data_IF_182795224826
#
_entry.id   IF_182795224826
#
_cell.length_a   1.000
_cell.length_b   1.000
_cell.length_c   1.000
_cell.angle_alpha   90.00
_cell.angle_beta   90.00
_cell.angle_gamma   90.00
#
_symmetry.space_group_name_H-M   'P 1'
#
loop_
_entity.id
_entity.type
_entity.pdbx_description
1 polymer ?
#
# COMPACT_ATOMS: atom_id res chain seq x y z
N UNK A 1 28.62 -0.03 4.52
CA UNK A 1 27.56 0.63 4.28
C UNK A 1 26.34 -0.44 5.30
N UNK A 2 25.87 0.29 6.23
CA UNK A 2 25.15 -0.71 7.00
C UNK A 2 23.98 -0.76 6.47
N UNK A 3 23.34 -1.92 6.63
CA UNK A 3 22.19 -2.31 5.93
C UNK A 3 20.90 -1.10 5.33
N UNK A 4 20.79 -0.24 6.40
CA UNK A 4 19.99 0.41 6.91
C UNK A 4 20.33 1.95 5.51
N UNK A 5 21.54 1.80 5.50
CA UNK A 5 21.61 3.15 4.19
C UNK A 5 21.64 2.06 2.76
N UNK A 6 22.11 1.40 2.83
CA UNK A 6 22.09 0.07 1.41
C UNK A 6 20.40 0.30 0.97
N UNK A 7 19.46 -0.30 2.14
CA UNK A 7 18.08 -0.36 1.60
C UNK A 7 17.53 0.92 1.85
N UNK A 8 18.04 2.45 2.05
CA UNK A 8 17.68 3.66 1.63
C UNK A 8 17.93 3.96 0.45
N UNK A 9 19.25 4.00 -0.29
CA UNK A 9 19.79 4.03 -1.66
C UNK A 9 18.94 3.26 -3.10
N UNK A 10 18.75 1.71 -2.48
CA UNK A 10 18.03 0.82 -3.44
C UNK A 10 16.16 1.95 -4.00
N UNK A 11 15.82 2.39 -2.92
CA UNK A 11 14.45 3.19 -3.37
C UNK A 11 14.18 4.40 -3.74
N UNK A 12 15.27 5.35 -3.89
CA UNK A 12 15.17 6.20 -5.26
C UNK A 12 14.81 5.90 -6.88
N UNK A 13 14.77 4.30 -7.42
CA UNK A 13 15.43 4.38 -7.85
C UNK A 13 14.60 3.29 -9.36
N UNK A 14 13.10 3.18 -8.62
CA UNK A 14 12.78 1.97 -9.10
C UNK A 14 11.58 3.01 -10.74
N UNK A 15 11.93 4.40 -11.03
CA UNK A 15 11.43 5.02 -12.09
C UNK A 15 12.82 5.26 -12.96
N UNK A 16 14.01 4.90 -12.27
CA UNK A 16 15.20 6.03 -13.00
C UNK A 16 16.56 4.56 -13.27
N UNK A 17 16.26 3.15 -12.52
CA UNK A 17 17.17 2.12 -12.95
C UNK A 17 16.53 1.90 -14.30
N UNK A 18 16.99 1.51 -14.82
CA UNK A 18 16.26 0.57 -16.51
C UNK A 18 17.75 -0.50 -15.90
N UNK A 19 17.09 -1.62 -16.18
CA UNK A 19 16.83 -3.21 -16.14
C UNK A 19 17.14 -2.94 -17.44
N UNK A 20 18.88 -3.09 -17.35
CA UNK A 20 19.60 -3.39 -18.68
C UNK A 20 21.07 -3.97 -18.65
N UNK A 21 21.53 -4.46 -20.11
CA UNK A 21 22.76 -5.52 -19.81
C UNK A 21 24.21 -5.06 -18.91
N UNK A 22 23.78 -3.58 -18.29
CA UNK A 22 24.65 -3.19 -17.48
C UNK A 22 24.19 -3.32 -15.79
N UNK A 23 22.76 -3.70 -15.67
CA UNK A 23 22.46 -3.69 -14.18
C UNK A 23 23.47 -4.64 -13.34
N UNK A 24 23.77 -4.07 -12.00
CA UNK A 24 24.47 -5.05 -10.94
C UNK A 24 23.91 -6.08 -10.14
N UNK A 25 24.28 -7.17 -10.00
CA UNK A 25 24.16 -8.11 -9.29
C UNK A 25 23.13 -7.84 -8.02
N UNK A 26 23.68 -6.74 -7.50
CA UNK A 26 23.30 -5.74 -6.23
C UNK A 26 22.08 -4.69 -6.41
N UNK A 27 21.82 -4.50 -7.99
CA UNK A 27 20.71 -3.83 -8.06
C UNK A 27 19.45 -5.24 -8.36
N UNK A 28 19.67 -6.34 -9.31
CA UNK A 28 19.04 -7.59 -9.45
C UNK A 28 18.19 -7.88 -7.81
N UNK A 29 19.36 -8.03 -6.94
CA UNK A 29 18.73 -8.56 -5.55
C UNK A 29 17.62 -7.13 -5.19
N UNK A 30 17.90 -6.21 -5.07
CA UNK A 30 16.90 -5.44 -4.59
C UNK A 30 15.19 -5.94 -5.66
N UNK A 31 15.60 -6.26 -6.88
CA UNK A 31 14.28 -6.41 -7.73
C UNK A 31 13.45 -7.62 -7.07
N UNK A 32 14.42 -8.63 -6.87
CA UNK A 32 14.21 -10.03 -6.40
C UNK A 32 13.16 -9.89 -4.83
N UNK A 33 13.62 -8.98 -4.15
CA UNK A 33 13.32 -8.73 -2.55
C UNK A 33 11.76 -7.80 -2.90
N UNK A 34 11.80 -7.13 -3.55
CA UNK A 34 10.61 -6.39 -4.15
C UNK A 34 9.64 -7.16 -4.61
N UNK A 35 9.89 -7.90 -5.66
CA UNK A 35 9.07 -9.25 -6.11
C UNK A 35 8.71 -10.30 -5.29
N UNK A 36 9.53 -10.46 -4.11
CA UNK A 36 9.20 -11.63 -3.32
C UNK A 36 8.34 -11.00 -2.14
N UNK A 37 8.52 -10.01 -1.96
CA UNK A 37 8.17 -9.40 -0.44
C UNK A 37 7.54 -8.13 -0.84
N UNK A 38 7.26 -7.31 -1.83
CA UNK A 38 6.53 -6.35 -1.81
C UNK A 38 4.98 -6.62 -2.50
N UNK A 39 4.47 -5.42 -2.45
CA UNK A 39 2.97 -5.47 -3.41
C UNK A 39 3.09 -5.73 -4.96
N UNK A 40 4.06 -6.36 -5.49
CA UNK A 40 4.12 -6.44 -6.62
C UNK A 40 3.83 -8.25 -7.52
N UNK A 41 3.19 -7.72 -8.43
CA UNK A 41 2.97 -9.02 -9.24
C UNK A 41 3.48 -8.88 -10.80
N UNK A 42 4.32 -10.35 -11.16
CA UNK A 42 4.56 -10.71 -12.19
C UNK A 42 3.56 -10.84 -13.80
N UNK A 43 3.26 -10.81 -14.42
CA UNK A 43 2.17 -10.67 -14.81
C UNK A 43 2.43 -10.90 -16.38
N UNK A 44 1.96 -11.59 -17.15
CA UNK A 44 2.06 -12.53 -18.72
C UNK A 44 0.78 -11.37 -19.42
N UNK A 45 1.41 -11.05 -20.20
CA UNK A 45 0.66 -10.24 -21.46
C UNK A 45 1.46 -10.40 -22.50
N UNK A 46 1.06 -11.52 -23.22
CA UNK A 46 0.89 -12.21 -25.03
C UNK A 46 2.90 -12.36 -24.58
N UNK A 47 3.27 -12.83 -23.48
CA UNK A 47 4.84 -13.47 -23.67
C UNK A 47 6.07 -11.92 -23.27
N UNK A 48 5.23 -10.57 -23.20
CA UNK A 48 5.66 -9.80 -22.08
C UNK A 48 5.71 -10.11 -20.57
N UNK A 49 7.02 -10.27 -19.90
CA UNK A 49 6.40 -9.85 -18.46
C UNK A 49 6.30 -8.74 -18.27
N UNK A 50 4.88 -8.15 -17.35
CA UNK A 50 5.26 -6.97 -16.27
C UNK A 50 5.35 -6.97 -15.22
N UNK A 51 6.13 -6.06 -14.36
CA UNK A 51 5.53 -6.09 -12.25
C UNK A 51 4.59 -4.96 -12.55
N UNK A 52 3.65 -5.54 -11.83
CA UNK A 52 2.54 -4.49 -11.73
C UNK A 52 2.84 -4.46 -10.33
N UNK A 53 2.36 -3.46 -9.34
CA UNK A 53 2.01 -3.31 -8.07
C UNK A 53 0.81 -3.49 -7.98
N UNK A 54 0.10 -4.13 -6.82
CA UNK A 54 -0.91 -4.68 -7.42
C UNK A 54 -1.97 -3.53 -5.47
N UNK A 55 -3.10 -3.03 -5.12
CA UNK A 55 -3.61 -2.47 -4.51
C UNK A 55 -4.15 -3.75 -3.40
N UNK A 56 -3.53 -3.29 -2.13
CA UNK A 56 -4.27 -4.41 -1.49
C UNK A 56 -5.62 -3.92 -1.00
N UNK A 57 -6.47 -5.08 -1.61
CA UNK A 57 -7.64 -5.04 -1.13
C UNK A 57 -7.52 -5.88 0.47
N UNK A 58 -8.53 -4.58 1.53
CA UNK A 58 -8.50 -5.40 2.57
C UNK A 58 -10.04 -5.71 3.17
N UNK A 59 -10.87 -5.55 2.14
CA UNK A 59 -11.95 -6.05 3.31
C UNK A 59 -13.21 -5.34 1.78
N UNK A 60 -14.48 -6.28 1.98
CA UNK A 60 -15.40 -6.12 1.70
C UNK A 60 -17.05 -5.88 2.07
N UNK A 61 -17.30 -4.62 2.73
CA UNK A 61 -18.07 -4.70 3.61
C UNK A 61 -19.76 -3.99 3.29
N UNK A 62 -20.75 -5.11 2.70
CA UNK A 62 -21.88 -4.12 1.88
C UNK A 62 -21.04 -4.28 0.52
N UNK A 63 -21.36 -2.99 0.13
CA UNK A 63 -21.21 -2.73 -1.03
C UNK A 63 -19.65 -1.71 -1.03
N UNK A 64 -19.19 -1.61 0.02
CA UNK A 64 -17.64 -0.88 0.03
C UNK A 64 -16.60 -1.75 0.14
N UNK A 65 -15.77 -1.35 -0.90
CA UNK A 65 -14.32 -1.93 -1.24
C UNK A 65 -13.56 -0.90 -0.14
N UNK A 66 -12.50 -1.82 0.38
CA UNK A 66 -11.78 -1.53 1.28
C UNK A 66 -10.32 -1.82 0.84
N UNK A 67 -9.61 -0.84 0.60
CA UNK A 67 -8.41 -0.59 -0.49
C UNK A 67 -7.49 -0.03 0.24
N UNK A 68 -6.05 -0.71 0.25
CA UNK A 68 -4.89 0.47 0.89
C UNK A 68 -3.68 -0.15 -0.14
N UNK A 69 -3.35 1.53 -1.11
CA UNK A 69 -2.57 1.10 -2.22
C UNK A 69 -1.03 1.10 -1.28
N UNK A 70 -0.23 0.74 -1.90
CA UNK A 70 0.74 0.48 -1.15
C UNK A 70 1.97 1.85 -1.19
N UNK A 71 1.99 2.47 -2.34
CA UNK A 71 2.63 4.01 -2.63
C UNK A 71 1.84 5.22 -2.20
N UNK A 72 1.23 4.98 -1.17
CA UNK A 72 0.14 6.00 0.25
C UNK A 72 1.28 6.56 0.73
N UNK A 73 1.05 8.18 0.65
CA UNK A 73 1.93 9.27 1.77
C UNK A 73 1.07 9.11 3.30
N UNK A 74 1.73 9.47 3.67
CA UNK A 74 1.42 9.92 5.06
C UNK A 74 0.01 11.41 5.26
N UNK A 75 -0.85 11.15 6.42
CA UNK A 75 -1.33 10.27 7.56
C UNK A 75 -1.07 8.53 6.85
N UNK A 76 -1.12 7.94 7.59
CA UNK A 76 -1.67 5.90 7.32
C UNK A 76 -3.24 6.40 7.30
N UNK A 77 -3.57 5.78 5.82
CA UNK A 77 -4.99 5.60 5.08
C UNK A 77 -5.13 4.47 4.83
N UNK A 78 -6.62 4.02 4.45
CA UNK A 78 -6.89 3.06 3.73
C UNK A 78 -8.44 4.04 3.04
N UNK A 79 -8.66 3.31 1.64
CA UNK A 79 -9.34 4.23 0.53
C UNK A 79 -10.78 3.11 0.36
N UNK A 80 -11.70 3.95 0.33
CA UNK A 80 -13.35 3.66 0.54
C UNK A 80 -14.21 3.62 -0.79
N UNK A 81 -14.25 2.75 -1.90
CA UNK A 81 -14.74 2.65 -3.12
C UNK A 81 -15.89 2.19 -3.27
N UNK A 82 -17.08 3.06 -3.85
CA UNK A 82 -17.99 2.38 -4.07
C UNK A 82 -18.67 3.05 -5.23
N UNK A 83 -20.18 2.55 -5.94
CA UNK A 83 -20.40 3.28 -7.15
C UNK A 83 -20.24 5.10 -7.20
N UNK A 84 -20.76 5.83 -5.83
CA UNK A 84 -20.72 7.11 -5.92
C UNK A 84 -19.66 7.27 -4.59
N UNK A 85 -19.10 6.60 -4.22
CA UNK A 85 -17.85 6.67 -3.18
C UNK A 85 -16.29 6.40 -3.52
N UNK A 86 -15.34 7.61 -3.74
CA UNK A 86 -13.97 7.44 -3.77
C UNK A 86 -13.72 8.41 -2.50
N UNK A 87 -13.11 8.05 -1.02
CA UNK A 87 -13.14 8.46 -0.59
C UNK A 87 -11.81 7.41 0.33
N UNK A 88 -10.99 8.81 1.45
CA UNK A 88 -9.79 8.47 2.34
C UNK A 88 -9.96 8.42 3.75
N UNK A 89 -9.61 7.79 4.10
CA UNK A 89 -10.20 7.82 5.70
C UNK A 89 -8.53 7.33 6.53
N UNK A 90 -8.30 8.29 7.49
CA UNK A 90 -7.02 7.81 8.57
C UNK A 90 -7.35 6.57 9.25
N UNK A 91 -6.40 5.23 9.26
CA UNK A 91 -6.20 4.08 10.09
C UNK A 91 -6.15 4.32 11.83
N UNK A 92 -5.69 5.78 12.38
CA UNK A 92 -5.99 6.02 13.12
C UNK A 92 -7.05 5.83 14.03
N UNK A 93 -7.87 7.33 13.50
CA UNK A 93 -9.22 7.17 14.31
C UNK A 93 -10.28 7.21 12.96
N UNK A 94 -10.76 6.89 11.95
CA UNK A 94 -11.11 6.61 10.93
C UNK A 94 -11.98 7.98 10.52
N UNK A 95 -11.17 9.50 10.57
CA UNK A 95 -11.25 10.35 9.99
C UNK A 95 -11.24 10.53 8.63
N UNK A 96 -12.71 11.36 8.00
CA UNK A 96 -12.20 11.67 6.55
C UNK A 96 -11.35 12.64 6.40
N UNK A 97 -10.32 12.06 5.33
CA UNK A 97 -9.05 12.78 4.94
C UNK A 97 -9.19 13.82 3.61
N UNK A 98 -10.03 13.13 2.52
CA UNK A 98 -10.49 13.25 1.30
C UNK A 98 -12.03 12.50 0.90
N UNK A 99 -12.05 13.11 -0.33
CA UNK A 99 -13.34 12.62 -1.25
C UNK A 99 -14.75 13.18 -0.08
N UNK A 100 -15.92 13.25 -0.61
CA UNK A 100 -17.28 12.64 -0.13
C UNK A 100 -18.15 11.32 0.41
N UNK A 101 -18.70 11.44 1.34
CA UNK A 101 -19.47 10.95 1.97
C UNK A 101 -20.93 10.87 2.67
N UNK A 102 -21.62 10.14 1.98
CA UNK A 102 -23.20 10.46 2.72
C UNK A 102 -23.03 10.40 4.00
N UNK A 103 -23.99 10.78 4.63
CA UNK A 103 -24.09 10.44 6.84
C UNK A 103 -24.85 9.01 6.82
N UNK A 104 -24.74 8.05 5.73
CA UNK A 104 -25.41 7.30 6.00
C UNK A 104 -24.20 6.56 5.65
N UNK A 105 -23.20 6.37 4.67
CA UNK A 105 -22.17 5.54 4.12
C UNK A 105 -21.05 5.82 5.68
N UNK A 106 -20.73 7.20 6.40
CA UNK A 106 -20.25 7.32 7.15
C UNK A 106 -20.45 5.97 8.35
N UNK A 107 -21.27 6.48 8.70
CA UNK A 107 -21.75 5.76 9.94
C UNK A 107 -21.59 4.17 9.43
N UNK A 108 -21.84 3.68 8.51
CA UNK A 108 -21.02 2.26 7.88
C UNK A 108 -19.88 2.20 8.28
N UNK A 109 -19.30 3.15 7.53
CA UNK A 109 -17.62 2.90 7.47
C UNK A 109 -16.77 3.00 8.92
N UNK A 110 -17.52 3.99 10.00
CA UNK A 110 -17.06 3.84 11.32
C UNK A 110 -17.30 2.69 12.15
N UNK A 111 -18.86 1.73 11.75
CA UNK A 111 -18.96 0.82 12.46
C UNK A 111 -18.40 -0.44 12.17
N UNK A 112 -17.79 -0.35 10.47
CA UNK A 112 -16.99 -1.85 10.42
C UNK A 112 -15.49 -1.48 10.61
N UNK A 113 -15.48 0.23 10.72
CA UNK A 113 -13.54 0.50 11.18
C UNK A 113 -13.80 -0.42 12.68
N UNK A 114 -14.28 -0.40 13.35
CA UNK A 114 -14.76 -0.76 15.53
C UNK A 114 -13.58 -1.78 14.98
N UNK A 115 -13.89 -3.17 14.36
CA UNK A 115 -13.55 -4.16 14.03
C UNK A 115 -12.67 -4.82 13.75
N UNK A 116 -12.43 -3.81 12.55
CA UNK A 116 -11.26 -3.82 11.17
C UNK A 116 -10.05 -3.12 11.51
N UNK A 117 -9.52 -2.27 12.28
CA UNK A 117 -8.82 -1.73 12.86
C UNK A 117 -7.68 -2.24 12.95
N UNK A 118 -7.32 -3.77 13.66
CA UNK A 118 -6.53 -4.78 13.44
C UNK A 118 -6.02 -4.77 12.20
N UNK A 119 -6.82 -5.23 11.42
CA UNK A 119 -6.68 -6.07 9.70
C UNK A 119 -5.52 -4.39 9.29
N UNK A 120 -6.71 -3.67 9.19
CA UNK A 120 -6.37 -2.48 8.64
C UNK A 120 -4.81 -2.24 8.74
N UNK A 121 -4.40 -2.30 10.17
CA UNK A 121 -2.91 -2.20 10.66
C UNK A 121 -2.22 -3.52 10.12
N UNK A 122 -2.14 -4.41 9.69
CA UNK A 122 -1.86 -5.80 9.67
C UNK A 122 -1.41 -5.61 8.02
N UNK A 123 -2.08 -5.38 7.36
CA UNK A 123 -2.26 -5.10 5.45
C UNK A 123 -1.82 -3.79 5.09
N UNK A 124 -1.69 -2.61 6.31
CA UNK A 124 -0.65 -1.11 5.83
C UNK A 124 0.76 -1.77 6.22
N UNK A 125 0.48 -2.76 7.27
CA UNK A 125 2.27 -2.69 7.57
C UNK A 125 3.11 -3.72 6.76
N UNK A 126 2.31 -4.70 6.01
CA UNK A 126 2.54 -5.74 4.94
C UNK A 126 2.98 -5.80 4.02
N UNK A 127 1.99 -4.43 3.41
CA UNK A 127 2.06 -3.58 2.36
C UNK A 127 2.86 -2.80 2.20
N UNK A 128 3.91 -2.10 3.07
CA UNK A 128 4.62 -1.04 2.78
C UNK A 128 5.85 -1.27 1.95
N UNK A 129 6.36 -0.75 0.99
CA UNK A 129 7.67 -0.84 0.71
C UNK A 129 8.48 -0.44 1.89
N UNK A 130 9.36 -1.24 2.27
CA UNK A 130 10.54 -0.85 2.76
C UNK A 130 11.36 0.72 3.09
N UNK A 131 10.42 1.64 1.83
CA UNK A 131 11.25 2.86 2.25
C UNK A 131 9.70 3.69 2.90
N UNK A 132 9.10 3.19 3.22
CA UNK A 132 7.68 4.11 3.44
C UNK A 132 7.99 5.16 4.84
N UNK A 133 8.09 6.75 4.43
CA UNK A 133 8.52 7.20 4.96
C UNK A 133 7.78 7.40 6.45
N UNK A 134 6.53 6.68 5.92
CA UNK A 134 5.77 6.94 7.26
C UNK A 134 6.05 5.38 8.06
N UNK A 135 6.49 4.53 7.85
CA UNK A 135 6.69 3.66 8.32
C UNK A 135 5.58 2.29 9.04
N UNK A 136 5.94 1.66 9.76
CA UNK A 136 5.16 0.52 10.50
C UNK A 136 4.15 1.67 11.08
N UNK A 137 2.77 1.66 11.07
CA UNK A 137 1.64 1.84 12.19
C UNK A 137 1.87 1.08 12.99
N UNK A 138 2.08 1.52 14.31
CA UNK A 138 1.41 0.98 16.09
C UNK A 138 0.61 1.75 16.49
N UNK A 139 -0.77 1.03 17.32
CA UNK A 139 -1.29 1.86 17.66
C UNK A 139 -0.80 2.14 18.86
N UNK A 140 -0.90 3.51 19.01
CA UNK A 140 -0.72 4.18 20.66
C UNK A 140 -1.95 3.79 21.36
N UNK A 141 -1.53 2.63 22.36
CA UNK A 141 -2.53 2.11 23.34
C UNK A 141 -2.64 3.35 24.36
#
# INVERSE_FOLDING_TARGET
>A
MEIEEYHAECKKYLSEIPIDSESTILDHAVYLELILNGPFVIWDEDGEYKVIQVKARVDTYRNLKIIINPKEHPPPHFHVQAENIDASFAIEDCSLLAGNVSAANLRKIRYWYTSSKPKLIEVWNSTRPTNCVVGEFRDKK
#
